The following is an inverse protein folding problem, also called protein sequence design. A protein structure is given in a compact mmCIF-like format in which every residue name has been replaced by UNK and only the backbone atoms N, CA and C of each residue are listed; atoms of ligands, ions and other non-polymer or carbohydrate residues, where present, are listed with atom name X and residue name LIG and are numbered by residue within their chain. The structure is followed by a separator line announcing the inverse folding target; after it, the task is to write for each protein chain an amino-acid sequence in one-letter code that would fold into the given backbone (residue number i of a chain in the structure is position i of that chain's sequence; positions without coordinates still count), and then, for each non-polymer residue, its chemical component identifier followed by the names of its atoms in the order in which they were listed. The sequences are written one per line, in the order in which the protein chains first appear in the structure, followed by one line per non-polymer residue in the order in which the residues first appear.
data_IF_843629884121
#
_entry.id   IF_843629884121
#
_cell.length_a   1.000
_cell.length_b   1.000
_cell.length_c   1.000
_cell.angle_alpha   90.00
_cell.angle_beta   90.00
_cell.angle_gamma   90.00
#
_symmetry.space_group_name_H-M   'P 1'
#
loop_
_entity.id
_entity.type
_entity.pdbx_description
1 polymer ?
#
# COMPACT_ATOMS: atom_id res chain seq x y z
N UNK A 1 -0.45 7.10 -17.52
CA UNK A 1 -1.18 6.76 -16.42
C UNK A 1 -1.78 4.82 -15.92
N UNK A 2 -1.76 4.76 -15.48
CA UNK A 2 -2.17 3.36 -15.25
C UNK A 2 -3.77 3.60 -14.95
N UNK A 3 -4.65 2.48 -15.43
CA UNK A 3 -5.88 2.67 -15.32
C UNK A 3 -6.47 1.44 -14.83
N UNK A 4 -6.72 0.93 -13.50
CA UNK A 4 -7.04 0.00 -12.66
C UNK A 4 -8.26 -0.36 -12.79
N UNK A 5 -8.79 -1.26 -12.30
CA UNK A 5 -9.94 -1.73 -12.25
C UNK A 5 -11.22 -1.07 -12.30
N UNK A 6 -10.97 -0.40 -11.04
CA UNK A 6 -11.83 1.08 -10.45
C UNK A 6 -12.08 2.12 -11.54
N UNK A 7 -11.12 2.90 -12.40
CA UNK A 7 -10.77 3.60 -13.03
C UNK A 7 -11.81 3.44 -14.06
N UNK A 8 -11.58 1.95 -14.86
CA UNK A 8 -12.19 1.51 -16.13
C UNK A 8 -13.71 1.10 -15.93
N UNK A 9 -14.11 1.09 -14.81
CA UNK A 9 -15.46 0.84 -13.57
C UNK A 9 -16.00 1.95 -14.15
N UNK A 10 -15.71 3.05 -13.89
CA UNK A 10 -16.07 4.25 -13.67
C UNK A 10 -16.20 5.13 -14.98
N UNK A 11 -14.87 4.95 -15.37
CA UNK A 11 -14.61 5.41 -16.69
C UNK A 11 -15.86 4.80 -18.23
N UNK A 12 -16.50 3.90 -17.97
CA UNK A 12 -17.04 3.25 -18.94
C UNK A 12 -18.87 3.37 -18.15
N UNK A 13 -19.15 3.45 -16.67
CA UNK A 13 -20.13 4.28 -15.96
C UNK A 13 -20.74 5.64 -16.61
N UNK A 14 -19.72 6.09 -16.58
CA UNK A 14 -19.92 7.74 -17.13
C UNK A 14 -19.60 8.00 -19.02
N UNK A 15 -19.02 7.10 -19.60
CA UNK A 15 -19.34 7.05 -21.06
C UNK A 15 -20.67 6.82 -21.20
N UNK A 16 -21.04 5.75 -20.99
CA UNK A 16 -22.71 5.05 -20.81
C UNK A 16 -23.78 6.06 -20.23
N UNK A 17 -23.42 6.70 -19.56
CA UNK A 17 -24.67 7.48 -18.88
C UNK A 17 -25.25 6.57 -17.84
N UNK A 18 -24.29 5.81 -17.15
CA UNK A 18 -24.89 4.77 -15.89
C UNK A 18 -23.83 4.66 -14.42
N UNK A 19 -24.23 6.18 -14.79
CA UNK A 19 -23.02 6.73 -13.34
C UNK A 19 -23.59 6.64 -11.99
N UNK A 20 -23.23 5.76 -10.37
CA UNK A 20 -24.10 5.39 -9.55
C UNK A 20 -23.61 6.54 -9.13
N UNK A 21 -24.24 6.96 -8.02
CA UNK A 21 -24.15 8.27 -6.68
C UNK A 21 -23.29 7.86 -6.01
N UNK A 22 -22.87 6.70 -5.60
CA UNK A 22 -22.17 6.29 -4.51
C UNK A 22 -20.72 4.86 -5.31
N UNK A 23 -19.75 5.05 -5.36
CA UNK A 23 -18.69 4.18 -5.88
C UNK A 23 -17.91 3.87 -4.30
N UNK A 24 -17.83 2.45 -3.50
CA UNK A 24 -16.94 1.70 -2.50
C UNK A 24 -15.88 1.34 -3.55
N UNK A 25 -14.88 1.70 -3.15
CA UNK A 25 -13.42 1.17 -3.41
C UNK A 25 -12.78 0.61 -2.19
N UNK A 26 -12.42 -0.38 -2.85
CA UNK A 26 -11.67 -1.98 -1.61
C UNK A 26 -10.38 -1.87 -2.10
N UNK A 27 -9.53 -1.24 -1.50
CA UNK A 27 -8.06 -1.83 -1.81
C UNK A 27 -7.33 -1.41 -0.70
N UNK A 28 -6.14 -2.06 -0.74
CA UNK A 28 -5.47 -2.07 0.53
C UNK A 28 -4.17 -1.63 0.24
N UNK A 29 -4.01 -0.61 -0.83
CA UNK A 29 -2.94 0.23 -0.61
C UNK A 29 -2.77 1.48 0.11
N UNK A 30 -1.44 2.03 0.41
CA UNK A 30 -0.99 3.12 1.73
C UNK A 30 -2.03 4.43 1.00
N UNK A 31 -1.66 4.62 0.00
CA UNK A 31 -2.31 5.92 -0.42
C UNK A 31 -3.84 6.08 -1.41
N UNK A 32 -5.31 6.12 -0.38
CA UNK A 32 -6.44 5.41 -1.43
C UNK A 32 -6.42 6.90 -1.72
N UNK A 33 -6.21 8.54 -1.14
CA UNK A 33 -6.58 9.24 -1.27
C UNK A 33 -5.78 9.79 -3.09
N UNK A 34 -4.68 9.34 -3.69
CA UNK A 34 -4.51 9.14 -4.95
C UNK A 34 -5.49 8.67 -6.17
N UNK A 35 -6.02 7.40 -5.58
CA UNK A 35 -6.80 6.79 -6.35
C UNK A 35 -7.81 7.49 -6.95
N UNK A 36 -8.56 8.11 -5.22
CA UNK A 36 -10.11 8.89 -5.46
C UNK A 36 -9.90 10.45 -6.01
N UNK A 37 -8.54 10.66 -5.93
CA UNK A 37 -8.61 12.25 -6.64
C UNK A 37 -8.86 11.69 -8.44
N UNK A 38 -7.60 10.82 -8.79
CA UNK A 38 -8.20 9.85 -10.48
C UNK A 38 -9.62 9.93 -11.04
N UNK A 39 -10.44 9.07 -10.24
CA UNK A 39 -11.60 8.89 -10.34
C UNK A 39 -12.47 10.29 -10.07
N UNK A 40 -12.23 11.47 -9.35
CA UNK A 40 -12.85 12.44 -9.37
C UNK A 40 -12.61 13.11 -10.51
N UNK A 41 -11.28 13.07 -11.00
CA UNK A 41 -11.44 13.76 -12.76
C UNK A 41 -12.27 13.02 -13.82
N UNK A 42 -12.18 11.85 -13.70
CA UNK A 42 -13.57 11.05 -14.63
C UNK A 42 -15.07 11.90 -14.63
N UNK A 43 -15.24 12.22 -13.16
CA UNK A 43 -16.50 12.67 -12.98
C UNK A 43 -16.44 14.16 -13.30
N UNK A 44 -15.46 15.07 -13.35
CA UNK A 44 -15.57 16.29 -13.00
C UNK A 44 -14.60 17.06 -14.40
N UNK A 45 -13.82 16.45 -14.74
CA UNK A 45 -12.89 17.30 -16.15
C UNK A 45 -13.76 17.98 -17.14
N UNK A 46 -13.00 18.73 -17.29
CA UNK A 46 -13.87 19.72 -18.50
C UNK A 46 -13.45 19.73 -19.56
N UNK A 47 -12.68 18.58 -19.97
CA UNK A 47 -11.38 18.03 -21.34
C UNK A 47 -12.57 16.53 -21.57
N UNK A 48 -13.81 15.70 -20.82
CA UNK A 48 -14.43 14.55 -20.99
C UNK A 48 -13.57 13.43 -19.90
N UNK A 49 -12.72 12.72 -19.84
CA UNK A 49 -11.94 11.57 -19.34
C UNK A 49 -10.80 12.29 -18.58
N UNK A 50 -10.77 12.55 -17.02
CA UNK A 50 -9.35 12.86 -16.41
C UNK A 50 -8.37 13.21 -17.04
N UNK A 51 -7.79 14.55 -17.84
CA UNK A 51 -7.24 14.91 -18.36
C UNK A 51 -5.84 14.89 -18.09
N UNK A 52 -6.17 15.15 -17.10
CA UNK A 52 -5.15 15.64 -16.08
C UNK A 52 -4.09 16.89 -16.33
N UNK A 53 -4.78 17.94 -17.54
CA UNK A 53 -4.10 19.31 -17.84
C UNK A 53 -4.88 20.26 -17.54
N UNK A 54 -5.91 20.03 -17.80
CA UNK A 54 -7.39 21.47 -17.71
C UNK A 54 -7.27 21.79 -16.36
N UNK A 55 -8.35 23.23 -15.52
CA UNK A 55 -7.81 23.45 -14.81
C UNK A 55 -8.46 22.60 -13.68
N UNK A 56 -9.72 22.15 -13.78
CA UNK A 56 -10.04 20.96 -12.59
C UNK A 56 -9.61 20.00 -12.40
N UNK A 57 -8.63 19.23 -13.40
CA UNK A 57 -7.84 18.52 -12.92
C UNK A 57 -7.13 19.10 -11.78
N UNK A 58 -6.58 20.12 -12.35
CA UNK A 58 -5.27 20.79 -11.20
C UNK A 58 -5.64 21.21 -10.10
N UNK A 59 -6.78 21.59 -10.08
CA UNK A 59 -7.90 22.27 -8.42
C UNK A 59 -7.95 20.73 -7.80
N UNK A 60 -8.52 19.71 -8.38
CA UNK A 60 -8.25 18.72 -7.32
C UNK A 60 -7.17 17.91 -7.23
N UNK A 61 -5.87 18.05 -7.86
CA UNK A 61 -4.93 17.29 -6.96
C UNK A 61 -4.50 18.21 -5.78
N UNK A 62 -4.72 19.60 -6.47
CA UNK A 62 -4.33 20.71 -4.52
C UNK A 62 -5.37 20.59 -3.80
N UNK A 63 -6.93 19.98 -3.98
CA UNK A 63 -7.70 19.86 -3.04
C UNK A 63 -8.51 21.02 -2.85
N UNK A 64 -8.22 22.06 -3.70
CA UNK A 64 -8.97 22.86 -3.48
C UNK A 64 -9.83 23.26 -4.88
N UNK A 65 -11.13 22.05 -5.21
CA UNK A 65 -11.94 22.84 -5.90
C UNK A 65 -13.15 22.37 -5.36
N UNK A 66 -14.30 23.62 -5.06
CA UNK A 66 -15.37 24.08 -4.39
C UNK A 66 -15.99 22.78 -4.52
N UNK A 67 -16.27 21.73 -5.55
CA UNK A 67 -17.40 21.09 -5.88
C UNK A 67 -16.66 19.68 -5.94
N UNK A 68 -15.32 19.41 -5.39
CA UNK A 68 -14.65 18.48 -5.03
C UNK A 68 -14.29 18.35 -3.71
N UNK A 69 -15.08 18.10 -2.25
CA UNK A 69 -14.77 18.04 -1.08
C UNK A 69 -13.78 16.37 -0.74
N UNK A 70 -12.65 17.07 -0.30
CA UNK A 70 -11.74 15.93 0.20
C UNK A 70 -11.34 15.61 1.99
N UNK A 71 -11.88 14.48 2.52
CA UNK A 71 -11.82 13.90 3.45
C UNK A 71 -10.69 12.99 3.95
N UNK A 72 -9.28 13.77 3.60
CA UNK A 72 -8.16 12.77 3.87
C UNK A 72 -7.21 13.07 4.85
N UNK A 73 -8.01 12.10 6.05
CA UNK A 73 -7.93 12.48 7.77
C UNK A 73 -7.53 10.81 7.75
N UNK A 74 -6.76 10.48 9.09
CA UNK A 74 -6.26 9.61 9.91
C UNK A 74 -7.30 8.68 10.49
N UNK A 75 -8.59 10.18 11.03
CA UNK A 75 -9.39 9.74 11.86
C UNK A 75 -10.41 10.41 11.29
N UNK A 76 -11.53 9.85 10.33
CA UNK A 76 -12.78 10.91 10.30
C UNK A 76 -14.15 10.80 11.36
N UNK A 77 -14.01 12.01 11.56
CA UNK A 77 -15.47 12.00 12.95
C UNK A 77 -17.10 12.31 12.51
N UNK A 78 -17.97 12.04 13.27
CA UNK A 78 -19.80 12.17 13.16
C UNK A 78 -19.31 13.73 12.49
N UNK A 79 -18.61 14.89 12.90
CA UNK A 79 -18.95 16.38 12.13
C UNK A 79 -18.44 16.38 11.18
N UNK A 80 -17.57 15.52 10.55
CA UNK A 80 -16.75 15.56 9.16
C UNK A 80 -18.06 14.79 7.96
N UNK A 81 -18.57 13.77 8.65
CA UNK A 81 -20.10 13.64 8.10
C UNK A 81 -20.82 14.36 8.01
N UNK A 82 -21.28 14.75 8.91
CA UNK A 82 -22.64 15.72 8.88
C UNK A 82 -22.34 17.18 8.25
N UNK A 83 -20.88 17.77 8.37
CA UNK A 83 -20.29 18.59 7.17
C UNK A 83 -20.91 18.27 5.70
N UNK A 84 -20.41 16.99 5.26
CA UNK A 84 -20.53 16.52 4.35
C UNK A 84 -22.22 16.30 3.77
N UNK A 85 -23.06 16.15 5.21
CA UNK A 85 -24.47 15.80 4.56
C UNK A 85 -24.64 17.26 4.44
N UNK A 86 -24.67 18.10 5.32
CA UNK A 86 -25.17 19.66 5.34
C UNK A 86 -24.77 20.14 3.58
N UNK A 87 -23.41 20.09 3.39
CA UNK A 87 -22.80 20.72 2.06
C UNK A 87 -23.54 19.79 0.61
N UNK A 88 -24.23 18.60 1.03
CA UNK A 88 -24.29 17.57 -0.50
C UNK A 88 -25.58 18.49 -0.51
N UNK A 89 -26.44 19.17 0.26
CA UNK A 89 -27.87 19.81 -0.02
C UNK A 89 -27.95 20.88 -0.73
N UNK A 90 -26.81 21.77 -0.99
CA UNK A 90 -26.55 23.03 -1.41
C UNK A 90 -25.88 22.53 -3.34
N UNK A 91 -26.54 23.73 -3.56
CA UNK A 91 -26.30 23.39 -5.20
C UNK A 91 -24.20 23.65 -5.44
N UNK A 92 -23.88 22.63 -6.42
CA UNK A 92 -22.65 23.17 -6.77
C UNK A 92 -22.24 24.53 -7.29
N UNK A 93 -21.30 25.02 -7.18
CA UNK A 93 -20.26 26.70 -7.11
C UNK A 93 -20.34 26.78 -8.74
N UNK A 94 -18.83 26.03 -9.35
CA UNK A 94 -18.46 26.21 -10.31
C UNK A 94 -18.90 24.90 -11.18
N UNK A 95 -18.94 23.46 -10.83
CA UNK A 95 -19.50 22.43 -11.83
C UNK A 95 -21.15 22.05 -11.87
N UNK A 96 -21.62 21.41 -12.78
CA UNK A 96 -23.11 20.98 -12.53
C UNK A 96 -22.49 19.80 -11.97
N UNK A 97 -21.99 19.17 -10.88
CA UNK A 97 -22.13 17.98 -10.08
C UNK A 97 -21.01 18.71 -8.92
N UNK A 98 -21.38 18.10 -7.82
CA UNK A 98 -20.34 17.88 -6.64
C UNK A 98 -20.32 16.26 -6.28
N UNK A 99 -18.87 16.36 -5.86
CA UNK A 99 -17.93 15.04 -5.76
C UNK A 99 -17.32 14.95 -4.05
N UNK A 100 -17.46 13.69 -3.39
CA UNK A 100 -17.02 13.75 -1.95
C UNK A 100 -15.46 12.51 -1.88
N UNK A 101 -14.68 12.66 -1.76
CA UNK A 101 -14.00 12.06 -1.51
C UNK A 101 -13.55 11.22 -0.22
N UNK A 102 -13.78 10.47 -0.06
CA UNK A 102 -13.46 9.77 1.73
C UNK A 102 -12.31 9.02 1.46
N UNK A 103 -10.85 9.32 1.78
CA UNK A 103 -10.24 7.98 2.15
C UNK A 103 -10.49 7.44 3.14
N UNK A 104 -9.77 6.20 3.28
CA UNK A 104 -10.05 4.82 3.97
C UNK A 104 -11.64 4.80 5.15
N UNK A 105 -12.60 5.18 4.20
CA UNK A 105 -13.85 4.62 5.00
C UNK A 105 -14.08 3.55 5.74
N UNK A 106 -12.77 2.95 6.20
CA UNK A 106 -13.04 1.88 7.07
C UNK A 106 -12.56 2.58 8.31
N UNK A 107 -12.07 3.71 8.30
CA UNK A 107 -11.78 4.11 10.02
C UNK A 107 -12.60 4.83 9.94
N UNK A 108 -13.91 4.99 9.28
CA UNK A 108 -15.06 5.85 9.81
C UNK A 108 -15.94 4.84 11.30
N UNK A 109 -16.15 5.22 12.08
CA UNK A 109 -16.92 4.97 13.13
C UNK A 109 -18.29 4.81 12.57
N UNK A 110 -18.75 3.69 13.17
CA UNK A 110 -20.12 3.03 12.98
C UNK A 110 -21.25 4.19 13.01
N UNK A 111 -21.35 5.23 14.36
CA UNK A 111 -22.06 6.15 14.68
C UNK A 111 -22.37 7.26 13.07
N UNK A 112 -21.27 7.59 12.97
CA UNK A 112 -20.70 8.47 11.35
C UNK A 112 -21.42 7.83 9.87
N UNK A 113 -20.75 6.36 9.84
CA UNK A 113 -21.83 5.66 8.66
C UNK A 113 -22.46 5.49 8.88
N UNK A 114 -23.69 5.23 9.58
CA UNK A 114 -25.18 5.03 9.87
C UNK A 114 -25.54 6.61 9.76
N UNK A 115 -25.10 7.87 9.65
CA UNK A 115 -25.34 9.07 9.26
C UNK A 115 -25.47 9.21 7.69
N UNK A 116 -24.48 8.91 7.53
CA UNK A 116 -24.61 8.82 5.86
C UNK A 116 -25.30 8.21 5.51
N UNK A 117 -26.23 6.59 5.72
CA UNK A 117 -27.28 5.86 4.81
C UNK A 117 -28.49 6.96 4.12
N UNK A 118 -28.75 7.78 4.93
CA UNK A 118 -29.80 8.17 4.93
C UNK A 118 -30.02 9.27 3.08
N UNK A 119 -28.36 9.89 3.18
CA UNK A 119 -27.93 10.33 2.08
C UNK A 119 -27.82 9.41 0.80
N UNK A 120 -27.32 8.76 1.32
CA UNK A 120 -26.96 7.50 0.24
C UNK A 120 -28.15 6.16 -0.33
N UNK A 121 -29.10 6.26 0.38
CA UNK A 121 -30.44 6.04 0.01
C UNK A 121 -31.09 6.82 -0.89
N UNK A 122 -30.95 8.00 -0.38
CA UNK A 122 -31.54 9.18 -1.59
C UNK A 122 -30.84 10.74 -1.72
N UNK A 123 -30.04 10.27 -2.62
CA UNK A 123 -28.85 11.41 -2.75
C UNK A 123 -29.61 12.20 -3.26
N UNK A 124 -28.88 13.64 -3.09
CA UNK A 124 -29.14 14.82 -3.87
C UNK A 124 -28.98 14.42 -5.25
N UNK A 125 -29.55 15.41 -6.24
CA UNK A 125 -29.28 15.55 -7.90
C UNK A 125 -27.86 15.58 -8.14
N UNK A 126 -26.99 15.21 -8.77
CA UNK A 126 -25.91 15.34 -9.20
C UNK A 126 -24.25 15.36 -8.04
N UNK A 127 -25.16 14.60 -7.06
CA UNK A 127 -24.34 14.74 -6.27
C UNK A 127 -23.58 13.24 -5.91
N UNK A 128 -22.37 12.70 -5.93
CA UNK A 128 -21.54 11.53 -5.98
C UNK A 128 -20.54 11.18 -4.97
N UNK A 129 -20.14 10.25 -4.46
CA UNK A 129 -19.97 9.68 -3.03
C UNK A 129 -18.61 8.52 -3.64
N UNK A 130 -17.51 9.05 -3.78
CA UNK A 130 -16.33 8.37 -3.42
C UNK A 130 -15.61 7.93 -2.52
N UNK A 131 -15.92 6.42 -1.93
CA UNK A 131 -15.68 5.93 -0.46
C UNK A 131 -14.22 4.91 -0.97
N UNK A 132 -13.60 5.30 -0.44
CA UNK A 132 -12.36 3.99 -0.62
C UNK A 132 -12.23 3.71 1.06
N UNK A 133 -11.99 2.20 1.18
CA UNK A 133 -11.48 1.40 2.35
C UNK A 133 -10.44 0.43 2.00
N UNK A 134 -9.46 0.23 3.64
CA UNK A 134 -8.24 -0.88 3.31
C UNK A 134 -9.16 -1.76 3.87
N UNK A 135 -10.39 -1.99 4.64
CA UNK A 135 -10.41 -3.16 5.30
C UNK A 135 -12.00 -2.96 4.89
N UNK A 136 -12.65 -4.29 4.22
CA UNK A 136 -14.09 -4.07 4.23
C UNK A 136 -14.97 -4.63 5.24
N UNK A 137 -14.55 -5.45 6.04
CA UNK A 137 -15.11 -5.75 7.23
C UNK A 137 -15.43 -5.12 8.58
N UNK A 138 -15.01 -3.70 8.11
CA UNK A 138 -15.54 -2.38 8.89
C UNK A 138 -16.29 -1.36 8.53
N UNK A 139 -16.97 -1.96 7.17
CA UNK A 139 -17.85 -1.15 6.46
C UNK A 139 -19.17 -1.81 6.63
N UNK A 140 -19.96 -1.35 7.36
CA UNK A 140 -21.40 -1.55 7.40
C UNK A 140 -22.04 -2.31 6.01
N UNK A 141 -22.93 -3.46 6.17
CA UNK A 141 -23.40 -4.19 5.07
C UNK A 141 -24.59 -3.19 4.73
N UNK A 142 -24.95 -1.91 5.63
CA UNK A 142 -25.78 -1.49 4.92
C UNK A 142 -25.10 -0.28 3.62
N UNK A 143 -24.01 0.21 4.47
CA UNK A 143 -23.22 0.87 3.16
C UNK A 143 -22.93 0.01 1.77
N UNK A 144 -22.52 -0.89 2.06
CA UNK A 144 -21.99 -1.73 0.84
C UNK A 144 -23.50 -2.15 -0.12
N UNK A 145 -24.51 -2.42 0.50
CA UNK A 145 -25.90 -2.38 -0.39
C UNK A 145 -25.93 -1.57 -1.10
N UNK A 146 -25.75 0.24 -0.89
CA UNK A 146 -26.03 1.54 -1.30
C UNK A 146 -24.66 1.69 -1.93
N UNK A 147 -24.00 1.69 -2.24
CA UNK A 147 -23.09 1.95 -3.32
C UNK A 147 -22.20 0.43 -3.72
N UNK A 148 -21.84 1.05 -5.04
CA UNK A 148 -21.19 0.19 -6.25
C UNK A 148 -19.74 -0.27 -5.89
N UNK A 149 -19.74 -1.68 -5.22
CA UNK A 149 -18.85 -1.92 -4.49
C UNK A 149 -17.38 -2.24 -5.61
N UNK A 150 -16.48 -1.95 -5.30
CA UNK A 150 -15.22 -2.72 -6.72
C UNK A 150 -14.23 -2.93 -5.94
N UNK A 151 -13.48 -3.77 -5.59
CA UNK A 151 -12.35 -4.44 -5.78
C UNK A 151 -10.73 -4.06 -6.61
N UNK A 152 -9.96 -3.61 -6.08
CA UNK A 152 -8.87 -3.81 -6.65
C UNK A 152 -7.68 -4.48 -5.71
N UNK A 153 -7.60 -5.14 -6.93
CA UNK A 153 -6.87 -6.40 -6.57
C UNK A 153 -5.02 -5.65 -6.89
N UNK A 154 -4.51 -6.68 -6.19
CA UNK A 154 -2.65 -6.76 -6.40
C UNK A 154 -2.31 -7.09 -7.55
N UNK A 155 -1.19 -6.16 -8.04
CA UNK A 155 -0.62 -6.63 -9.45
C UNK A 155 0.46 -7.55 -9.46
N UNK A 156 0.89 -8.27 -10.59
CA UNK A 156 1.93 -9.19 -10.27
C UNK A 156 3.25 -8.04 -10.26
N UNK A 157 3.98 -8.58 -9.64
CA UNK A 157 5.43 -7.54 -9.55
C UNK A 157 6.14 -7.43 -10.67
N UNK A 158 5.78 -7.69 -12.12
CA UNK A 158 6.40 -7.69 -13.54
C UNK A 158 5.64 -6.62 -14.18
N UNK A 159 4.03 -6.26 -13.73
CA UNK A 159 3.48 -5.66 -14.05
C UNK A 159 3.49 -4.15 -13.60
N UNK A 160 3.93 -4.16 -12.04
CA UNK A 160 4.30 -2.66 -11.36
C UNK A 160 5.38 -2.21 -12.14
N UNK A 161 6.18 -3.15 -12.11
CA UNK A 161 7.95 -2.58 -13.34
C UNK A 161 7.36 -1.64 -14.31
N UNK A 162 6.60 -2.52 -15.07
CA UNK A 162 6.71 -2.17 -16.34
C UNK A 162 5.62 -0.67 -16.33
N UNK A 163 4.66 -0.53 -15.06
CA UNK A 163 4.10 1.10 -14.98
C UNK A 163 4.56 1.86 -14.50
N UNK A 164 5.77 1.83 -13.14
CA UNK A 164 6.64 2.76 -12.84
C UNK A 164 7.95 2.69 -13.19
N UNK A 165 8.19 2.28 -13.98
CA UNK A 165 9.40 2.65 -15.16
C UNK A 165 9.56 4.47 -15.33
N UNK A 166 8.79 4.48 -15.97
CA UNK A 166 8.38 5.60 -16.66
C UNK A 166 8.96 6.73 -15.50
N UNK A 167 8.73 6.50 -14.03
CA UNK A 167 8.72 7.70 -13.21
C UNK A 167 9.47 7.22 -12.18
N UNK A 168 10.14 6.10 -12.15
CA UNK A 168 11.19 5.37 -11.31
C UNK A 168 12.08 4.81 -12.11
N UNK A 169 13.34 5.26 -12.17
CA UNK A 169 13.80 5.15 -13.63
C UNK A 169 15.41 4.21 -12.83
N UNK A 170 15.31 3.46 -11.73
CA UNK A 170 16.20 2.93 -10.80
C UNK A 170 15.38 1.68 -11.32
N UNK A 171 16.17 0.43 -11.93
CA UNK A 171 15.15 -0.79 -12.24
C UNK A 171 15.34 -1.67 -10.96
N UNK A 172 16.61 -1.54 -10.62
CA UNK A 172 16.62 -2.45 -9.83
C UNK A 172 15.84 -2.03 -8.16
N UNK A 173 16.11 -0.98 -7.99
CA UNK A 173 15.25 -0.31 -6.86
C UNK A 173 14.20 -0.30 -6.53
N UNK A 174 13.23 0.16 -8.35
CA UNK A 174 12.29 -0.51 -8.50
C UNK A 174 11.76 -2.15 -8.17
N UNK A 175 12.38 -2.98 -8.70
CA UNK A 175 12.14 -4.50 -8.44
C UNK A 175 11.91 -4.79 -6.81
N UNK A 176 13.12 -4.45 -6.35
CA UNK A 176 12.39 -4.48 -4.91
C UNK A 176 11.97 -4.11 -4.25
N UNK A 177 11.41 -2.77 -4.82
CA UNK A 177 10.43 -2.25 -4.27
C UNK A 177 9.01 -2.97 -4.66
N UNK A 178 8.29 -3.51 -5.53
CA UNK A 178 7.67 -4.13 -6.54
C UNK A 178 7.41 -5.45 -5.35
N UNK A 179 8.68 -6.40 -5.22
CA UNK A 179 8.37 -7.07 -4.25
C UNK A 179 7.73 -7.10 -3.12
N UNK A 180 8.25 -5.90 -2.48
CA UNK A 180 7.97 -6.08 -1.19
C UNK A 180 6.40 -4.63 -0.73
N UNK A 181 6.13 -4.96 -2.08
CA UNK A 181 4.66 -3.68 -2.05
C UNK A 181 3.52 -4.57 -1.37
N UNK A 182 3.37 -5.39 -1.79
CA UNK A 182 2.63 -7.08 -2.07
C UNK A 182 1.14 -6.19 -3.42
N UNK A 183 2.14 -5.86 -3.95
CA UNK A 183 1.54 -5.87 -5.39
C UNK A 183 0.36 -4.59 -5.58
N UNK A 184 0.64 -3.38 -4.68
CA UNK A 184 -0.03 -2.09 -4.62
C UNK A 184 1.27 -1.04 -4.93
N UNK A 185 0.71 0.02 -6.25
CA UNK A 185 1.37 0.91 -6.72
C UNK A 185 1.31 2.06 -6.07
N UNK A 186 0.93 2.32 -5.15
CA UNK A 186 1.22 3.61 -4.27
C UNK A 186 2.69 3.03 -2.62
N UNK A 187 1.80 2.19 -2.55
CA UNK A 187 2.99 1.22 -1.67
C UNK A 187 4.63 0.83 -2.12
N UNK A 188 4.47 0.68 -3.36
CA UNK A 188 6.13 0.71 -4.45
C UNK A 188 6.64 1.78 -4.47
N UNK A 189 5.66 2.90 -4.37
CA UNK A 189 6.23 4.31 -4.76
C UNK A 189 6.92 4.95 -3.27
N UNK A 190 6.13 4.85 -2.33
CA UNK A 190 6.66 4.89 -1.31
C UNK A 190 8.03 3.70 -0.79
N UNK A 191 7.95 2.72 -0.95
CA UNK A 191 9.15 2.18 -1.02
C UNK A 191 10.14 1.89 -1.71
N UNK A 192 10.27 2.62 -2.93
CA UNK A 192 11.07 3.30 -3.82
C UNK A 192 11.67 4.00 -2.97
N UNK A 193 11.19 5.14 -2.52
CA UNK A 193 11.66 6.32 -2.06
C UNK A 193 12.80 6.30 -0.61
N UNK A 194 11.98 4.60 -0.07
CA UNK A 194 12.78 4.71 1.53
C UNK A 194 13.25 3.02 1.55
N UNK A 195 13.53 2.68 0.58
CA UNK A 195 14.11 1.12 0.60
C UNK A 195 15.84 1.12 0.87
N UNK A 196 16.32 2.00 0.08
CA UNK A 196 17.41 1.72 0.30
C UNK A 196 18.41 2.12 1.94
N UNK A 197 17.70 2.92 2.77
CA UNK A 197 18.12 2.52 4.33
C UNK A 197 18.17 1.78 5.02
N UNK A 198 16.80 1.44 4.37
CA UNK A 198 16.75 -0.34 5.23
C UNK A 198 17.20 -1.41 4.40
N UNK A 199 17.56 -1.52 3.44
CA UNK A 199 18.78 -2.08 2.57
C UNK A 199 19.91 -2.47 3.42
N UNK A 200 20.55 -0.62 3.29
CA UNK A 200 21.97 -0.66 4.26
C UNK A 200 21.59 -1.49 5.62
N UNK A 201 21.05 -1.27 6.40
CA UNK A 201 20.32 -2.00 7.88
C UNK A 201 20.59 -3.34 7.40
N UNK A 202 20.05 -3.81 6.57
CA UNK A 202 19.81 -5.36 6.31
C UNK A 202 21.17 -5.73 5.80
N UNK A 203 22.20 -5.27 5.16
CA UNK A 203 23.39 -5.65 4.32
C UNK A 203 23.79 -5.48 5.95
N UNK A 204 24.36 -5.20 7.07
CA UNK A 204 25.07 -4.56 7.82
C UNK A 204 25.12 -5.34 8.65
N UNK A 205 23.56 -5.70 9.23
CA UNK A 205 23.43 -7.08 10.05
C UNK A 205 23.71 -8.08 9.39
N UNK A 206 23.59 -8.97 8.39
CA UNK A 206 24.17 -10.07 7.45
C UNK A 206 25.95 -9.93 7.52
N UNK A 207 26.25 -9.02 7.24
CA UNK A 207 27.28 -8.97 7.45
C UNK A 207 28.83 -8.55 8.33
N UNK A 208 28.38 -7.58 9.65
CA UNK A 208 28.72 -7.59 10.75
C UNK A 208 27.65 -8.56 12.03
N UNK A 209 26.89 -9.25 12.05
CA UNK A 209 26.42 -9.44 12.93
C UNK A 209 26.74 -10.99 13.12
N UNK A 210 27.76 -11.29 14.33
CA UNK A 210 27.61 -13.00 14.06
C UNK A 210 28.23 -13.70 15.60
N UNK A 211 27.62 -12.82 16.50
CA UNK A 211 27.59 -13.56 18.06
C UNK A 211 26.07 -12.85 18.80
N UNK A 212 25.62 -13.44 19.22
CA UNK A 212 24.41 -12.48 19.92
C UNK A 212 24.34 -11.40 21.23
N UNK A 213 26.27 -11.12 21.68
CA UNK A 213 26.22 -9.89 22.80
C UNK A 213 25.91 -8.55 21.58
N UNK A 214 26.18 -8.96 20.41
CA UNK A 214 25.91 -7.53 19.35
C UNK A 214 24.52 -7.51 18.93
N UNK A 215 23.41 -8.41 19.26
CA UNK A 215 21.63 -7.82 19.36
C UNK A 215 21.60 -6.81 19.95
N UNK A 216 21.69 -6.36 20.72
CA UNK A 216 21.09 -5.15 21.25
C UNK A 216 21.66 -3.86 20.68
N UNK A 217 22.51 -3.89 19.78
CA UNK A 217 23.34 -2.91 19.19
C UNK A 217 22.14 -2.79 17.34
N UNK A 218 22.07 -3.95 17.27
CA UNK A 218 20.95 -4.17 15.73
C UNK A 218 19.62 -3.81 15.99
N UNK A 219 19.10 -4.27 17.39
CA UNK A 219 18.01 -4.09 17.69
C UNK A 219 17.70 -2.75 17.23
N UNK A 220 18.24 -2.24 18.02
CA UNK A 220 17.79 -0.13 17.75
C UNK A 220 17.92 0.02 16.82
N UNK A 221 18.35 -0.37 15.17
CA UNK A 221 17.99 -0.18 14.31
C UNK A 221 16.99 -0.23 13.49
N UNK A 222 16.33 -1.21 14.33
CA UNK A 222 15.34 -1.74 13.87
C UNK A 222 14.30 -0.95 14.84
N UNK A 223 12.78 -0.08 14.17
CA UNK A 223 12.41 0.72 14.52
C UNK A 223 10.70 0.14 14.26
N UNK A 224 9.66 0.53 15.29
CA UNK A 224 8.57 0.72 14.86
C UNK A 224 7.87 0.68 13.62
N UNK A 225 8.60 2.17 12.66
CA UNK A 225 8.23 2.69 11.19
C UNK A 225 8.89 1.64 10.35
N UNK A 226 9.98 0.49 10.38
CA UNK A 226 10.89 0.45 9.91
C UNK A 226 10.60 -1.39 9.77
N UNK A 227 10.43 -2.02 11.15
CA UNK A 227 10.64 -3.17 11.25
C UNK A 227 9.91 -4.18 10.02
N UNK A 228 8.67 -4.19 9.71
CA UNK A 228 7.93 -4.31 8.75
C UNK A 228 8.34 -4.93 7.45
N UNK A 229 9.28 -3.56 7.06
CA UNK A 229 9.79 -3.90 6.07
C UNK A 229 11.34 -4.33 6.18
N UNK A 230 11.89 -4.42 7.16
CA UNK A 230 13.08 -5.30 7.05
C UNK A 230 13.20 -6.68 7.41
N UNK A 231 11.79 -6.87 8.09
CA UNK A 231 11.37 -8.34 8.06
C UNK A 231 10.76 -8.98 6.58
N UNK A 232 10.54 -8.43 5.66
CA UNK A 232 10.10 -8.37 4.56
C UNK A 232 11.59 -8.36 3.81
N UNK A 233 12.43 -7.56 3.93
CA UNK A 233 14.11 -7.69 3.46
C UNK A 233 14.57 -8.89 3.90
N UNK A 234 14.62 -9.47 4.36
CA UNK A 234 14.87 -10.99 4.89
C UNK A 234 14.59 -11.66 4.40
N UNK A 235 13.09 -11.81 4.32
CA UNK A 235 12.44 -13.16 4.07
C UNK A 235 13.07 -12.55 2.33
N UNK A 236 13.12 -11.98 1.44
CA UNK A 236 13.83 -12.11 -0.11
C UNK A 236 15.20 -11.74 0.25
N UNK A 237 16.21 -11.60 0.80
CA UNK A 237 17.33 -11.93 0.75
C UNK A 237 17.45 -13.46 1.11
N UNK A 238 16.67 -14.31 1.98
CA UNK A 238 16.50 -15.70 2.19
C UNK A 238 16.17 -16.61 0.77
N UNK A 239 15.09 -15.49 0.35
CA UNK A 239 14.44 -16.36 -0.77
C UNK A 239 15.68 -16.28 -2.09
N UNK A 240 16.39 -15.18 -2.35
CA UNK A 240 17.43 -15.18 -3.20
C UNK A 240 18.50 -16.03 -2.74
N UNK A 241 19.05 -15.98 -1.68
CA UNK A 241 20.36 -17.27 -1.23
C UNK A 241 19.63 -18.48 -1.39
N UNK A 242 18.36 -19.16 -1.71
CA UNK A 242 17.30 -20.16 -1.70
C UNK A 242 17.32 -20.15 -3.13
N UNK A 243 17.43 -19.22 -4.18
CA UNK A 243 17.73 -19.35 -5.89
C UNK A 243 19.33 -19.25 -6.21
N UNK A 244 20.07 -19.24 -5.36
CA UNK A 244 21.27 -18.88 -5.50
C UNK A 244 22.05 -20.33 -5.49
N UNK A 245 21.26 -21.26 -4.29
CA UNK A 245 21.64 -22.41 -3.85
C UNK A 245 21.10 -23.51 -4.84
N UNK A 246 19.99 -23.07 -5.78
CA UNK A 246 19.23 -23.90 -7.08
C UNK A 246 19.98 -23.45 -8.14
N UNK A 247 21.18 -22.86 -7.84
CA UNK A 247 21.81 -22.31 -9.79
C UNK A 247 21.30 -21.38 -10.28
N UNK A 248 20.35 -20.45 -9.79
CA UNK A 248 19.49 -19.20 -10.43
C UNK A 248 20.19 -18.41 -9.80
N UNK A 249 20.73 -17.70 -10.74
CA UNK A 249 21.25 -15.82 -10.60
C UNK A 249 20.55 -14.97 -10.72
N UNK A 250 19.07 -14.92 -10.39
CA UNK A 250 17.85 -13.99 -10.34
C UNK A 250 18.21 -13.27 -9.25
N UNK A 251 18.13 -12.14 -8.60
CA UNK A 251 17.80 -11.57 -7.19
C UNK A 251 17.14 -10.43 -7.26
N UNK A 252 16.46 -10.21 -6.22
CA UNK A 252 15.88 -8.59 -6.03
C UNK A 252 16.50 -8.25 -4.81
N UNK A 253 17.02 -8.84 -4.05
CA UNK A 253 17.33 -7.67 -3.04
C UNK A 253 19.01 -7.44 -3.40
N UNK A 254 20.30 -9.01 -3.54
CA UNK A 254 21.55 -8.78 -4.20
C UNK A 254 21.36 -7.97 -5.36
N UNK A 255 22.75 -6.95 -6.11
CA UNK A 255 22.89 -6.41 -7.25
C UNK A 255 23.97 -7.89 -7.47
N UNK A 256 24.42 -7.10 -8.97
CA UNK A 256 25.59 -8.01 -9.23
C UNK A 256 27.04 -7.45 -8.29
N UNK A 257 27.24 -6.30 -7.88
CA UNK A 257 28.27 -5.86 -6.87
C UNK A 257 28.38 -6.61 -6.00
N UNK A 258 27.15 -7.51 -5.25
CA UNK A 258 27.05 -7.89 -3.93
C UNK A 258 27.27 -9.48 -4.11
N UNK A 259 27.69 -10.05 -4.95
CA UNK A 259 28.39 -11.62 -5.69
C UNK A 259 28.78 -11.87 -4.40
N UNK A 260 29.97 -11.14 -3.93
CA UNK A 260 30.86 -12.07 -3.12
C UNK A 260 30.09 -12.07 -1.86
N UNK A 261 29.28 -11.33 -1.19
CA UNK A 261 28.76 -11.29 -0.15
C UNK A 261 27.60 -12.23 -0.41
N UNK A 262 26.55 -12.49 -1.34
CA UNK A 262 26.08 -13.98 -1.74
C UNK A 262 26.67 -14.82 -1.94
N UNK A 263 27.55 -15.07 -2.08
CA UNK A 263 28.70 -16.01 -1.70
C UNK A 263 29.19 -16.09 -0.47
N UNK A 264 29.16 -15.04 0.79
CA UNK A 264 29.87 -15.59 1.87
C UNK A 264 28.22 -16.07 2.69
N UNK A 265 27.30 -15.43 2.14
CA UNK A 265 26.46 -15.68 2.96
C UNK A 265 25.51 -17.05 2.73
N UNK A 266 25.81 -17.27 1.27
CA UNK A 266 25.12 -18.78 0.75
C UNK A 266 26.36 -20.22 1.41
N UNK A 267 27.15 -19.79 1.90
CA UNK A 267 28.45 -20.45 2.85
C UNK A 267 27.68 -20.54 4.33
N UNK A 268 27.40 -19.33 5.04
CA UNK A 268 26.76 -19.29 5.95
C UNK A 268 25.30 -19.96 6.25
N UNK A 269 24.63 -19.47 5.14
CA UNK A 269 22.93 -20.57 5.41
C UNK A 269 22.90 -21.34 4.12
N UNK A 270 22.93 -22.77 4.50
CA UNK A 270 22.73 -23.70 3.99
C UNK A 270 20.94 -23.64 3.43
N UNK A 271 20.56 -24.42 2.35
CA UNK A 271 19.16 -24.45 1.82
C UNK A 271 18.04 -24.24 2.90
N UNK A 272 18.29 -25.73 3.30
CA UNK A 272 17.33 -25.82 4.62
C UNK A 272 17.18 -24.27 5.54
N UNK A 273 18.29 -23.79 6.06
CA UNK A 273 18.52 -22.70 7.08
C UNK A 273 17.74 -21.49 6.36
N UNK A 274 17.66 -21.01 4.75
CA UNK A 274 16.90 -20.28 3.97
C UNK A 274 15.69 -20.38 4.55
N UNK A 275 15.33 -21.71 4.09
CA UNK A 275 13.51 -21.83 3.93
C UNK A 275 13.12 -21.79 5.30
N UNK A 276 13.79 -22.36 6.55
CA UNK A 276 13.48 -22.08 7.81
C UNK A 276 13.28 -20.26 8.59
N UNK A 277 14.06 -19.50 7.71
CA UNK A 277 13.84 -18.23 8.04
C UNK A 277 12.94 -17.62 7.05
N UNK A 278 12.83 -17.83 6.02
CA UNK A 278 12.06 -17.38 5.45
C UNK A 278 10.09 -17.78 6.09
N UNK A 279 9.85 -18.97 6.42
CA UNK A 279 8.82 -19.04 6.91
C UNK A 279 8.60 -18.77 8.52
N UNK A 280 9.84 -18.32 9.11
CA UNK A 280 10.00 -17.44 10.55
C UNK A 280 9.77 -15.93 10.09
N UNK A 281 10.13 -15.55 8.93
CA UNK A 281 10.02 -13.66 8.40
C UNK A 281 8.67 -13.72 8.55
N UNK A 282 8.06 -15.18 7.34
CA UNK A 282 6.28 -14.71 7.16
C UNK A 282 5.56 -14.77 8.43
N UNK A 283 6.22 -15.38 9.71
CA UNK A 283 5.22 -15.79 11.07
C UNK A 283 4.90 -14.21 11.63
N UNK A 284 6.26 -13.65 11.53
CA UNK A 284 6.53 -12.29 12.53
C UNK A 284 6.00 -11.16 11.11
N UNK A 285 5.79 -11.24 10.08
CA UNK A 285 4.48 -10.57 9.11
C UNK A 285 3.68 -10.15 9.81
N UNK A 286 2.78 -11.82 10.15
CA UNK A 286 1.60 -11.89 10.65
C UNK A 286 0.96 -11.36 12.28
N UNK A 287 2.55 -12.00 12.92
CA UNK A 287 2.73 -10.97 14.69
C UNK A 287 2.09 -9.58 13.97
N UNK A 288 2.87 -9.06 13.64
CA UNK A 288 2.95 -7.45 13.44
C UNK A 288 1.45 -7.00 12.69
N UNK A 289 0.54 -7.66 11.97
CA UNK A 289 -0.51 -7.57 11.63
C UNK A 289 -1.69 -7.44 12.86
N UNK A 290 -0.86 -8.16 13.82
CA UNK A 290 -2.25 -8.17 15.24
C UNK A 290 -1.52 -7.85 16.22
N UNK A 291 -0.61 -6.70 15.65
CA UNK A 291 0.27 -5.65 16.35
C UNK A 291 0.73 -6.14 18.06
N UNK A 292 1.58 -7.17 17.71
CA UNK A 292 2.99 -7.88 17.86
C UNK A 292 3.92 -6.49 18.61
N UNK A 293 4.49 -7.08 19.61
CA UNK A 293 5.24 -5.92 20.37
C UNK A 293 6.34 -5.75 19.37
N UNK A 294 7.02 -4.93 18.73
CA UNK A 294 7.99 -4.69 17.74
C UNK A 294 9.54 -4.61 18.12
N UNK A 295 9.79 -4.25 19.33
CA UNK A 295 11.01 -4.40 20.00
C UNK A 295 11.21 -5.44 20.24
N UNK A 296 10.32 -6.47 20.62
CA UNK A 296 10.67 -8.35 21.20
C UNK A 296 10.47 -8.80 20.00
N UNK A 297 9.95 -8.69 18.66
CA UNK A 297 9.64 -9.23 17.57
C UNK A 297 11.03 -8.61 16.60
N UNK A 298 12.29 -7.31 16.90
CA UNK A 298 13.36 -7.15 15.97
C UNK A 298 14.04 -8.27 17.35
N UNK A 299 14.14 -8.50 18.14
CA UNK A 299 15.30 -8.99 19.19
C UNK A 299 14.86 -10.36 18.83
N UNK A 300 13.94 -11.33 18.75
CA UNK A 300 13.68 -12.45 18.29
C UNK A 300 13.77 -12.71 16.56
N UNK A 301 13.96 -11.74 15.49
CA UNK A 301 13.78 -11.78 14.43
C UNK A 301 15.64 -12.07 14.27
N UNK A 302 16.67 -11.43 15.48
CA UNK A 302 18.13 -11.39 14.94
C UNK A 302 18.46 -12.52 15.50
N UNK A 303 17.70 -12.85 16.73
CA UNK A 303 18.12 -14.00 17.64
C UNK A 303 17.74 -15.55 16.46
N UNK A 304 16.97 -15.41 16.10
CA UNK A 304 16.97 -16.62 14.76
C UNK A 304 17.87 -16.05 13.93
N UNK A 305 18.43 -15.37 13.18
CA UNK A 305 18.85 -15.35 12.27
C UNK A 305 20.79 -16.01 13.05
N UNK A 306 21.01 -15.84 14.18
CA UNK A 306 21.89 -16.79 14.45
C UNK A 306 21.55 -17.99 15.38
N UNK A 307 20.43 -17.99 15.46
CA UNK A 307 19.67 -19.46 16.19
C UNK A 307 19.90 -20.68 14.79
N UNK A 308 19.30 -20.04 13.49
CA UNK A 308 19.06 -21.08 12.52
C UNK A 308 20.44 -21.32 11.61
N UNK A 309 21.06 -20.64 11.72
CA UNK A 309 22.29 -20.30 10.84
C UNK A 309 23.69 -21.38 11.81
N UNK A 310 23.89 -21.61 13.26
CA UNK A 310 24.38 -22.43 13.92
C UNK A 310 23.82 -23.99 14.01
N UNK A 311 22.43 -24.27 13.91
CA UNK A 311 21.84 -24.89 14.31
C UNK A 311 21.91 -26.09 12.69
N UNK A 312 21.67 -25.58 11.73
CA UNK A 312 22.02 -26.13 10.29
C UNK A 312 23.53 -26.38 10.32
N UNK A 313 24.96 -25.53 10.37
CA UNK A 313 25.78 -25.77 10.44
C UNK A 313 26.64 -26.89 11.18
N UNK A 314 25.65 -27.68 11.94
CA UNK A 314 26.06 -28.72 12.31
C UNK A 314 25.47 -29.96 12.27
N UNK A 315 24.38 -29.55 11.01
CA UNK A 315 24.08 -30.85 10.60
C UNK A 315 24.96 -30.99 9.14
#
# INVERSE_FOLDING_TARGET
MYKDKAYRIIESDVKNGKTTHAYLIICQDVNLSSYLKEYAKILLCDNGLACNSCRTCKLIDKEILPDCKCVFKDKILVEDIDEIIADSNLKPVEKDKKVYLISDFSLVNEKAQNKLLKTLETPPQNVYFLLAGSNEYKILPTIKSRAKKIEISPLDETEIVKILAPVCPDVEKLTTSASLSGGYLEQTKVLYNQVEREKEIVKQILSSMKKSPQIPYYSKLITKDNVGKIVNLFKIVFSDLAKFHSGQNSFYFFSEKDLDLVRALSNEYSMGACIELIEKCSSYEKALFFNANFSMLADDLLYSLLEVKYKWQKL
#
